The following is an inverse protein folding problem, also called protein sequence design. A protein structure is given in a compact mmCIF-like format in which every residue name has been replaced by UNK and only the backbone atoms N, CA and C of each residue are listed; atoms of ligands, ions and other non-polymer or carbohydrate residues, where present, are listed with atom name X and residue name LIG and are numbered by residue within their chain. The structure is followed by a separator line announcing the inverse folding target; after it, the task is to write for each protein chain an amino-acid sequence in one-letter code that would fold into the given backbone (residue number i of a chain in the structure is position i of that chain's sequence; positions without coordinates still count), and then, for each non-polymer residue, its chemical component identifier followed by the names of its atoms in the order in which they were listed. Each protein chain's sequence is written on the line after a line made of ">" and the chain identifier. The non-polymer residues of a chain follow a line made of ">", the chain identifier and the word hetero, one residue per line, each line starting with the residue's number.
data_IF_107853580539
#
_entry.id   IF_107853580539
#
_cell.length_a   1.000
_cell.length_b   1.000
_cell.length_c   1.000
_cell.angle_alpha   90.00
_cell.angle_beta   90.00
_cell.angle_gamma   90.00
#
_symmetry.space_group_name_H-M   'P 1'
#
loop_
_entity.id
_entity.type
_entity.pdbx_description
1 polymer ?
#
# COMPACT_ATOMS: atom_id res chain seq x y z
N UNK A 1 -24.99 78.13 -21.12
CA UNK A 1 -26.51 78.00 -21.52
C UNK A 1 -26.84 77.00 -20.56
N UNK A 2 -27.42 77.67 -19.68
CA UNK A 2 -28.98 77.79 -18.92
C UNK A 2 -29.40 76.36 -18.14
N UNK A 3 -28.98 75.95 -16.97
CA UNK A 3 -29.67 76.42 -15.87
C UNK A 3 -31.43 75.51 -16.28
N UNK A 4 -31.51 74.58 -14.65
CA UNK A 4 -32.59 75.13 -13.82
C UNK A 4 -32.35 74.13 -12.90
N UNK A 5 -32.37 74.30 -11.48
CA UNK A 5 -32.61 73.71 -10.23
C UNK A 5 -33.97 73.60 -10.34
N UNK A 6 -34.67 72.52 -9.35
CA UNK A 6 -35.01 72.73 -8.44
C UNK A 6 -35.15 71.29 -7.06
N UNK A 7 -35.21 72.30 -6.05
CA UNK A 7 -35.28 72.02 -4.50
C UNK A 7 -36.69 71.28 -4.40
N UNK A 8 -37.14 70.47 -3.35
CA UNK A 8 -38.00 70.52 -2.21
C UNK A 8 -38.38 68.81 -1.98
N UNK A 9 -38.31 68.73 -0.88
CA UNK A 9 -38.77 68.74 0.60
C UNK A 9 -39.09 67.47 1.22
N UNK A 10 -38.92 67.82 2.63
CA UNK A 10 -38.56 66.72 3.85
C UNK A 10 -39.67 66.99 4.34
N UNK A 11 -40.05 65.49 4.83
CA UNK A 11 -41.03 64.68 5.63
C UNK A 11 -40.50 63.36 6.11
N UNK A 12 -39.80 64.21 7.66
CA UNK A 12 -39.54 62.83 8.60
C UNK A 12 -40.90 61.75 8.77
N UNK A 13 -40.44 60.48 8.91
CA UNK A 13 -41.14 59.76 10.07
C UNK A 13 -40.58 59.13 10.83
N UNK A 14 -40.37 59.18 11.77
CA UNK A 14 -39.50 58.64 12.93
C UNK A 14 -40.38 57.04 13.51
N UNK A 15 -39.54 56.16 13.30
CA UNK A 15 -40.07 54.57 13.17
C UNK A 15 -38.95 54.03 14.28
N UNK A 16 -39.41 53.29 15.44
CA UNK A 16 -38.27 52.64 16.31
C UNK A 16 -37.95 51.49 16.20
N UNK A 17 -36.95 51.60 16.23
CA UNK A 17 -35.59 50.42 16.35
C UNK A 17 -36.49 49.31 17.55
N UNK A 18 -37.35 48.32 16.92
CA UNK A 18 -37.00 47.11 17.84
C UNK A 18 -35.68 45.91 17.30
N UNK A 19 -34.53 46.26 18.08
CA UNK A 19 -33.42 45.43 18.11
C UNK A 19 -33.86 43.71 18.69
N UNK A 20 -34.48 43.13 17.53
CA UNK A 20 -34.98 41.87 18.09
C UNK A 20 -33.41 41.22 17.57
N UNK A 21 -32.75 40.86 19.31
CA UNK A 21 -31.73 39.77 19.28
C UNK A 21 -32.12 38.46 19.37
N UNK A 22 -31.68 37.88 17.25
CA UNK A 22 -32.23 36.83 17.32
C UNK A 22 -30.60 36.06 17.60
N UNK A 23 -30.67 35.45 19.30
CA UNK A 23 -29.42 34.50 18.73
C UNK A 23 -29.08 33.46 17.32
N UNK A 24 -28.55 33.41 16.82
CA UNK A 24 -27.84 31.82 16.01
C UNK A 24 -28.25 30.87 16.80
N UNK A 25 -29.38 30.05 16.36
CA UNK A 25 -29.61 28.71 16.49
C UNK A 25 -28.35 28.12 16.27
N UNK A 26 -27.14 27.95 16.71
CA UNK A 26 -26.38 26.64 16.13
C UNK A 26 -26.76 25.92 15.69
N UNK A 27 -27.43 25.06 14.99
CA UNK A 27 -27.98 23.65 14.46
C UNK A 27 -26.10 23.01 14.14
N UNK A 28 -25.86 22.38 15.48
CA UNK A 28 -24.49 21.54 15.35
C UNK A 28 -25.78 20.13 14.83
N UNK A 29 -25.46 20.27 13.40
CA UNK A 29 -25.86 18.99 12.67
C UNK A 29 -25.29 19.23 11.05
N UNK A 30 -24.19 19.72 10.89
CA UNK A 30 -23.49 18.82 9.73
C UNK A 30 -23.30 17.84 9.67
N UNK A 31 -24.44 17.06 9.66
CA UNK A 31 -24.04 15.52 8.96
C UNK A 31 -23.25 15.80 7.84
N UNK A 32 -22.43 15.57 7.61
CA UNK A 32 -21.83 15.14 6.81
C UNK A 32 -22.06 14.11 5.85
N UNK A 33 -23.18 14.41 4.61
CA UNK A 33 -23.78 13.22 4.29
C UNK A 33 -23.13 12.11 3.78
N UNK A 34 -23.33 11.22 4.30
CA UNK A 34 -22.32 9.45 3.77
C UNK A 34 -22.58 9.88 2.87
N UNK A 35 -21.36 9.94 1.49
CA UNK A 35 -21.25 9.78 0.11
C UNK A 35 -22.49 8.77 -0.60
N UNK A 36 -23.69 9.23 -0.67
CA UNK A 36 -24.97 8.39 -1.32
C UNK A 36 -24.11 7.08 -1.94
N UNK A 37 -23.86 6.25 -1.73
CA UNK A 37 -24.09 4.66 -2.61
C UNK A 37 -24.83 3.56 -2.00
N UNK A 38 -24.48 2.80 -2.90
CA UNK A 38 -25.49 1.44 -2.21
C UNK A 38 -24.19 0.09 -1.85
N UNK A 39 -22.88 0.40 -2.24
CA UNK A 39 -21.77 -0.38 -1.43
C UNK A 39 -21.20 0.62 -0.28
N UNK A 40 -21.24 0.09 -0.06
CA UNK A 40 -20.03 0.95 1.07
C UNK A 40 -19.32 -0.22 1.73
N UNK A 41 -17.92 -0.10 1.74
CA UNK A 41 -16.51 -1.01 2.03
C UNK A 41 -15.63 -0.44 3.16
N UNK A 42 -15.51 -1.24 4.06
CA UNK A 42 -14.86 -0.56 4.97
C UNK A 42 -13.47 -2.03 5.84
N UNK A 43 -12.18 -1.29 5.73
CA UNK A 43 -11.07 -2.34 6.46
C UNK A 43 -11.20 -2.35 8.10
N UNK A 44 -11.79 -3.27 8.27
CA UNK A 44 -11.73 -3.56 10.20
C UNK A 44 -10.37 -3.97 10.29
N UNK A 45 -9.60 -5.04 9.48
CA UNK A 45 -8.63 -5.45 10.38
C UNK A 45 -7.84 -5.83 9.35
N UNK A 46 -6.28 -5.91 8.88
CA UNK A 46 -4.84 -6.59 8.77
C UNK A 46 -4.43 -7.61 9.02
N UNK A 47 -4.51 -8.42 8.83
CA UNK A 47 -3.89 -9.58 9.85
C UNK A 47 -3.60 -9.89 10.74
N UNK A 48 -5.06 -10.11 10.96
CA UNK A 48 -5.64 -9.95 12.62
C UNK A 48 -5.00 -8.95 13.70
N UNK A 49 -4.73 -8.01 13.15
CA UNK A 49 -4.27 -6.33 13.62
C UNK A 49 -5.39 -5.70 13.32
N UNK A 50 -6.31 -5.28 14.03
CA UNK A 50 -7.25 -4.15 14.21
C UNK A 50 -6.72 -2.59 13.07
N UNK A 51 -7.35 -2.48 11.89
CA UNK A 51 -6.59 -1.39 11.13
C UNK A 51 -6.85 -0.06 11.62
N UNK A 52 -7.59 0.35 12.71
CA UNK A 52 -6.99 1.70 13.42
C UNK A 52 -6.23 1.61 14.64
N UNK A 53 -5.58 0.42 14.58
CA UNK A 53 -4.25 0.19 15.35
C UNK A 53 -3.54 0.12 14.76
N UNK A 54 -3.32 -0.43 13.48
CA UNK A 54 -2.16 -0.20 12.77
C UNK A 54 -1.76 1.23 11.72
N UNK A 55 -2.99 2.09 11.90
CA UNK A 55 -2.37 3.68 11.21
C UNK A 55 -2.61 4.61 12.34
N UNK A 56 -2.39 4.34 13.76
CA UNK A 56 -2.05 5.21 14.54
C UNK A 56 -0.69 4.53 15.44
N UNK A 57 -0.03 3.50 15.11
CA UNK A 57 1.33 3.34 16.01
C UNK A 57 2.89 4.35 15.13
N UNK A 58 2.97 5.13 16.21
CA UNK A 58 3.94 5.93 15.20
C UNK A 58 5.30 5.17 14.97
N UNK A 59 5.38 4.25 14.57
CA UNK A 59 6.50 3.18 13.73
C UNK A 59 6.49 2.58 13.16
N UNK A 60 4.87 1.96 12.89
CA UNK A 60 4.55 0.83 11.54
C UNK A 60 3.18 1.10 11.20
N UNK A 61 2.66 1.98 10.08
CA UNK A 61 1.70 2.02 9.36
C UNK A 61 2.17 0.73 8.32
N UNK A 62 0.51 -0.14 8.29
CA UNK A 62 0.83 -1.69 7.91
C UNK A 62 0.59 -1.23 6.29
N UNK A 63 0.67 -0.61 5.80
CA UNK A 63 0.20 -0.15 4.35
C UNK A 63 -0.16 1.78 4.29
N UNK A 64 0.48 2.64 3.31
CA UNK A 64 0.22 3.88 3.34
C UNK A 64 -0.22 4.11 1.85
N UNK A 65 -1.34 3.13 1.70
CA UNK A 65 -2.01 3.39 0.63
C UNK A 65 -3.21 1.95 0.33
N UNK A 66 -4.10 2.29 -0.05
CA UNK A 66 -5.42 1.76 -0.63
C UNK A 66 -6.02 1.83 -2.04
N UNK A 67 -6.40 0.17 -2.39
CA UNK A 67 -7.18 0.47 -3.94
C UNK A 67 -7.97 -0.38 -3.33
N UNK A 68 -9.22 0.29 -3.42
CA UNK A 68 -10.50 -0.40 -3.81
C UNK A 68 -11.16 -0.62 -5.17
N UNK A 69 -11.24 -1.68 -5.53
CA UNK A 69 -11.04 -1.77 -7.26
C UNK A 69 -12.78 -2.71 -6.97
N UNK A 70 -13.61 -2.35 -7.45
CA UNK A 70 -14.99 -3.56 -8.25
C UNK A 70 -14.61 -3.17 -10.31
N UNK A 71 -14.88 -4.73 -10.34
CA UNK A 71 -14.49 -5.42 -11.15
C UNK A 71 -15.82 -6.21 -11.84
N UNK A 72 -16.17 -6.11 -13.21
CA UNK A 72 -17.54 -6.69 -13.19
C UNK A 72 -17.56 -8.15 -13.66
N UNK A 73 -18.36 -9.26 -14.28
CA UNK A 73 -18.53 -10.82 -14.05
C UNK A 73 -17.25 -11.03 -15.32
N UNK A 74 -16.57 -10.40 -16.20
CA UNK A 74 -15.85 -10.10 -16.94
C UNK A 74 -15.07 -9.85 -16.57
N UNK A 75 -14.57 -9.49 -15.70
CA UNK A 75 -13.08 -9.09 -14.77
C UNK A 75 -12.57 -7.82 -15.38
N UNK A 76 -13.82 -6.97 -15.92
CA UNK A 76 -13.23 -5.34 -16.43
C UNK A 76 -13.42 -4.52 -14.94
N UNK A 77 -12.70 -3.57 -14.83
CA UNK A 77 -12.61 -2.69 -13.59
C UNK A 77 -13.83 -1.63 -14.19
N UNK A 78 -15.07 -1.87 -13.11
CA UNK A 78 -16.20 -0.56 -13.58
C UNK A 78 -15.65 0.27 -12.53
N UNK A 79 -15.39 0.22 -11.02
CA UNK A 79 -14.97 1.60 -10.25
C UNK A 79 -13.90 1.03 -9.53
N UNK A 80 -13.06 2.16 -9.26
CA UNK A 80 -12.25 2.17 -8.28
C UNK A 80 -12.08 3.56 -7.18
N UNK A 81 -11.49 3.15 -5.98
CA UNK A 81 -11.10 4.44 -5.49
C UNK A 81 -9.73 4.56 -4.50
N UNK A 82 -8.66 5.13 -5.35
CA UNK A 82 -7.05 4.81 -4.57
C UNK A 82 -7.33 5.62 -3.62
N UNK A 83 -6.94 5.66 -2.49
CA UNK A 83 -6.51 6.41 -1.24
C UNK A 83 -4.77 6.52 -0.91
N UNK A 84 -4.45 7.31 0.24
CA UNK A 84 -3.36 7.96 0.63
C UNK A 84 -3.72 7.84 2.27
N UNK A 85 -3.02 7.98 2.96
CA UNK A 85 -3.35 8.42 4.23
C UNK A 85 -3.36 9.80 4.88
N UNK A 86 -3.37 10.48 4.09
CA UNK A 86 -3.98 11.73 3.76
C UNK A 86 -5.40 12.02 3.94
N UNK A 87 -6.11 11.12 3.52
CA UNK A 87 -7.28 10.94 2.71
C UNK A 87 -8.37 10.89 4.14
N UNK A 88 -9.25 11.79 4.34
CA UNK A 88 -9.82 11.70 5.47
C UNK A 88 -10.46 10.38 5.38
N UNK A 89 -11.26 9.21 4.02
CA UNK A 89 -11.79 8.35 4.45
C UNK A 89 -10.96 7.46 4.25
N UNK A 90 -9.47 7.52 4.56
CA UNK A 90 -8.69 6.21 4.57
C UNK A 90 -9.45 5.14 5.40
N UNK A 91 -9.13 3.78 4.06
CA UNK A 91 -9.60 2.77 4.80
C UNK A 91 -11.57 2.22 4.76
N UNK A 92 -12.07 3.51 3.69
CA UNK A 92 -13.66 3.30 3.84
C UNK A 92 -13.82 3.79 2.23
N UNK A 93 -14.80 3.07 1.15
CA UNK A 93 -14.79 3.50 0.08
C UNK A 93 -16.26 3.23 -0.01
N UNK A 94 -16.77 3.87 -0.64
CA UNK A 94 -18.44 4.11 -1.12
C UNK A 94 -18.69 4.41 -2.76
N UNK A 95 -19.19 3.33 -3.10
CA UNK A 95 -19.77 3.12 -4.79
C UNK A 95 -21.12 2.92 -5.07
N UNK A 96 -21.20 3.75 -6.37
CA UNK A 96 -22.89 4.10 -6.56
C UNK A 96 -22.87 2.37 -8.17
N UNK A 97 -23.03 1.30 -7.63
CA UNK A 97 -23.05 0.45 -8.68
C UNK A 97 -24.81 -0.05 -9.31
N UNK A 98 -25.08 -0.56 -10.23
CA UNK A 98 -26.21 -1.23 -10.78
C UNK A 98 -26.34 -2.20 -10.17
N UNK A 99 -27.39 -2.77 -9.97
CA UNK A 99 -27.48 -4.01 -9.34
C UNK A 99 -26.50 -5.29 -10.22
N UNK A 100 -26.28 -6.16 -9.47
CA UNK A 100 -25.67 -7.19 -10.20
C UNK A 100 -24.22 -7.95 -9.15
N UNK A 101 -23.63 -8.98 -10.05
CA UNK A 101 -22.59 -9.86 -9.48
C UNK A 101 -21.52 -9.10 -10.10
N UNK A 102 -20.93 -8.82 -9.06
CA UNK A 102 -19.56 -8.14 -8.86
C UNK A 102 -17.62 -9.35 -8.27
N UNK A 103 -16.70 -8.66 -8.90
CA UNK A 103 -15.15 -8.92 -7.33
C UNK A 103 -15.00 -7.77 -7.03
N UNK A 104 -15.12 -7.62 -5.81
CA UNK A 104 -14.92 -6.66 -5.20
C UNK A 104 -12.90 -6.97 -4.72
N UNK A 105 -12.09 -6.17 -4.95
CA UNK A 105 -10.78 -6.39 -4.52
C UNK A 105 -10.18 -5.30 -3.77
N UNK A 106 -9.83 -5.16 -2.61
CA UNK A 106 -8.70 -4.15 -1.66
C UNK A 106 -7.53 -4.36 -1.66
N UNK A 107 -7.14 -3.71 -1.91
CA UNK A 107 -5.15 -3.82 -1.82
C UNK A 107 -4.41 -3.15 -1.18
N UNK A 108 -4.21 -3.53 -0.35
CA UNK A 108 -3.10 -2.48 0.72
C UNK A 108 -1.66 -2.62 0.83
N UNK A 109 -1.27 -1.52 0.46
CA UNK A 109 0.51 -1.53 0.25
C UNK A 109 1.20 -0.42 0.74
N UNK A 110 2.63 -0.18 0.52
CA UNK A 110 3.31 1.32 0.42
C UNK A 110 4.00 1.57 -0.38
N UNK A 111 3.92 1.36 -1.71
CA UNK A 111 4.89 1.60 -3.25
C UNK A 111 4.41 2.96 -3.06
N UNK A 112 5.55 3.18 -4.02
CA UNK A 112 5.47 4.78 -4.53
C UNK A 112 4.90 5.40 -5.40
N UNK A 113 3.66 4.52 -5.49
CA UNK A 113 2.13 5.04 -6.33
C UNK A 113 1.41 3.47 -6.68
N UNK A 114 0.27 3.57 -7.12
CA UNK A 114 -0.53 2.47 -7.80
C UNK A 114 -0.23 1.55 -8.86
N UNK A 115 -0.73 0.44 -8.59
CA UNK A 115 0.08 -0.84 -9.50
C UNK A 115 -1.22 -0.69 -10.87
N UNK A 116 -0.98 -1.29 -11.86
CA UNK A 116 -1.88 -1.30 -12.62
C UNK A 116 -3.18 -2.30 -12.67
N UNK A 117 -4.18 -1.89 -12.83
CA UNK A 117 -5.12 -2.97 -11.84
C UNK A 117 -6.46 -2.50 -12.86
N UNK A 118 -6.21 -2.76 -14.09
CA UNK A 118 -7.29 -2.95 -14.94
C UNK A 118 -7.52 -4.52 -15.34
N UNK A 119 -6.81 -5.38 -15.09
CA UNK A 119 -6.94 -6.69 -14.98
C UNK A 119 -7.34 -7.42 -13.87
N UNK A 120 -8.25 -8.21 -13.78
CA UNK A 120 -8.61 -8.39 -11.89
C UNK A 120 -7.31 -10.14 -12.42
N UNK A 121 -6.95 -10.38 -12.69
CA UNK A 121 -5.88 -11.12 -12.94
C UNK A 121 -4.32 -11.01 -13.06
N UNK A 122 -4.49 -9.50 -13.05
CA UNK A 122 -2.79 -9.09 -12.99
C UNK A 122 -2.71 -8.19 -12.82
N UNK A 123 -2.86 -8.04 -11.42
CA UNK A 123 -2.49 -6.67 -10.72
C UNK A 123 -1.00 -6.25 -10.81
N UNK A 124 0.10 -5.29 -11.58
CA UNK A 124 0.83 -5.44 -11.61
C UNK A 124 1.66 -3.83 -11.02
N UNK A 125 2.52 -4.28 -10.06
CA UNK A 125 3.83 -3.45 -9.66
C UNK A 125 4.85 -3.29 -10.43
N UNK A 126 5.70 -2.05 -10.56
CA UNK A 126 6.83 -2.25 -11.39
C UNK A 126 7.91 -2.00 -10.45
N UNK A 127 9.15 -2.17 -10.74
CA UNK A 127 10.69 -1.64 -10.35
C UNK A 127 10.78 -0.39 -9.69
N UNK A 128 10.22 0.37 -10.45
CA UNK A 128 9.52 1.79 -10.11
C UNK A 128 8.97 2.09 -9.42
N UNK A 129 7.98 1.55 -9.23
CA UNK A 129 7.02 1.45 -7.76
C UNK A 129 7.14 1.51 -6.61
N UNK A 130 8.48 -0.01 -6.67
CA UNK A 130 9.03 -0.55 -5.63
C UNK A 130 7.46 -1.71 -5.38
N UNK A 131 8.14 -2.52 -4.44
CA UNK A 131 6.91 -3.96 -4.13
C UNK A 131 8.10 -3.58 -2.82
N UNK A 132 6.82 -3.69 -2.13
CA UNK A 132 6.24 -3.59 -0.53
C UNK A 132 4.91 -4.60 0.38
N UNK A 133 5.34 -4.67 1.62
CA UNK A 133 4.26 -5.34 2.79
C UNK A 133 3.00 -5.40 1.48
N UNK A 134 2.09 -6.45 1.14
CA UNK A 134 0.98 -6.04 0.48
C UNK A 134 0.40 -6.99 0.80
N UNK A 135 -1.33 -6.82 1.04
CA UNK A 135 -2.24 -7.38 1.74
C UNK A 135 -3.36 -7.08 0.86
N UNK A 136 -3.97 -8.14 0.72
CA UNK A 136 -5.49 -8.59 -0.44
C UNK A 136 -6.72 -8.85 0.56
N UNK A 137 -7.97 -7.86 -0.22
CA UNK A 137 -9.21 -8.85 0.24
C UNK A 137 -9.32 -8.99 -1.29
N UNK A 138 -10.56 -9.97 -1.77
CA UNK A 138 -10.77 -10.27 -3.08
C UNK A 138 -12.20 -11.43 -2.81
N UNK A 139 -13.24 -10.81 -3.04
CA UNK A 139 -14.65 -11.89 -2.84
C UNK A 139 -15.76 -11.15 -3.81
N UNK A 140 -16.29 -12.48 -4.28
CA UNK A 140 -17.59 -11.67 -5.11
C UNK A 140 -18.76 -11.24 -4.38
N UNK A 141 -19.27 -10.06 -4.82
CA UNK A 141 -20.34 -9.76 -3.99
C UNK A 141 -21.67 -9.46 -5.21
N UNK A 142 -23.00 -9.54 -4.37
CA UNK A 142 -24.14 -9.05 -5.58
C UNK A 142 -24.45 -7.63 -4.39
N UNK A 143 -24.90 -6.81 -5.40
CA UNK A 143 -24.82 -5.49 -5.53
C UNK A 143 -26.63 -5.54 -5.79
N UNK A 144 -27.54 -5.09 -5.08
CA UNK A 144 -28.82 -4.24 -4.96
C UNK A 144 -29.09 -3.14 -4.84
N UNK A 145 -30.53 -2.46 -5.10
CA UNK A 145 -30.45 -1.83 -4.57
C UNK A 145 -31.06 -0.83 -3.11
N UNK A 146 -31.00 -1.97 -2.59
CA UNK A 146 -30.89 -1.68 -0.70
C UNK A 146 -29.31 -1.81 -0.51
N UNK A 147 -29.14 -0.79 0.57
CA UNK A 147 -27.65 -0.32 0.82
C UNK A 147 -26.95 -1.56 1.36
N UNK A 148 -25.67 -1.77 0.84
CA UNK A 148 -25.08 -3.04 1.31
C UNK A 148 -23.39 -2.52 2.26
N UNK A 149 -23.32 -2.54 3.38
CA UNK A 149 -22.33 -2.01 4.19
C UNK A 149 -21.06 -3.86 4.92
N UNK A 150 -20.15 -3.45 3.72
CA UNK A 150 -19.10 -4.71 4.05
C UNK A 150 -18.04 -4.20 4.76
N UNK A 151 -17.59 -5.46 5.83
CA UNK A 151 -16.80 -5.01 6.66
C UNK A 151 -15.37 -6.27 6.24
N UNK A 152 -14.63 -5.63 5.74
CA UNK A 152 -13.33 -6.51 4.97
C UNK A 152 -11.87 -6.95 5.67
N UNK A 153 -11.08 -7.93 5.86
CA UNK A 153 -10.35 -8.32 6.59
C UNK A 153 -9.18 -7.82 5.18
N UNK A 154 -8.27 -7.55 5.57
CA UNK A 154 -7.12 -7.70 4.40
C UNK A 154 -6.26 -8.82 5.11
N UNK A 155 -5.31 -9.73 4.08
CA UNK A 155 -4.50 -10.95 4.40
C UNK A 155 -3.55 -10.96 3.51
N UNK A 156 -2.23 -10.50 3.84
CA UNK A 156 -0.88 -10.39 3.19
C UNK A 156 -0.88 -11.46 2.11
N UNK A 157 -0.01 -11.61 1.33
CA UNK A 157 0.04 -12.50 -0.47
C UNK A 157 1.38 -11.95 -0.42
N UNK A 158 2.45 -11.58 -0.16
CA UNK A 158 3.52 -11.25 -0.16
C UNK A 158 4.68 -12.48 0.75
N UNK A 159 5.37 -12.94 -0.21
CA UNK A 159 6.62 -13.65 0.85
C UNK A 159 7.67 -12.35 0.94
N UNK A 160 8.73 -12.27 2.05
CA UNK A 160 9.86 -11.43 2.27
C UNK A 160 11.09 -11.97 2.42
N UNK A 161 12.30 -11.56 1.51
CA UNK A 161 13.51 -12.00 1.62
C UNK A 161 14.00 -11.18 2.66
N UNK A 162 14.58 -11.01 3.40
CA UNK A 162 15.06 -10.56 4.61
C UNK A 162 16.62 -10.65 4.61
N UNK A 163 17.68 -9.79 3.96
CA UNK A 163 19.27 -10.64 3.62
C UNK A 163 19.71 -9.38 4.75
N UNK A 164 20.72 -10.14 5.22
CA UNK A 164 21.38 -9.35 6.56
C UNK A 164 22.73 -9.68 6.20
N UNK A 165 23.48 -8.47 5.92
CA UNK A 165 25.16 -8.31 6.11
C UNK A 165 25.71 -8.26 7.24
N UNK A 166 26.82 -9.68 8.02
CA UNK A 166 26.81 -9.86 9.01
C UNK A 166 28.61 -8.61 8.87
N UNK A 167 28.86 -8.61 7.91
CA UNK A 167 30.81 -8.05 7.99
C UNK A 167 30.21 -6.71 7.82
N UNK A 168 31.67 -5.96 7.77
CA UNK A 168 31.89 -4.72 7.37
C UNK A 168 31.93 -4.07 6.55
N UNK A 169 31.41 -2.90 5.83
CA UNK A 169 31.59 -2.24 4.28
C UNK A 169 32.78 -2.08 3.81
N UNK A 170 32.77 -2.44 2.42
CA UNK A 170 33.82 -1.54 2.24
C UNK A 170 33.86 -0.31 2.21
N UNK A 171 34.91 0.77 2.04
CA UNK A 171 35.01 2.47 2.38
C UNK A 171 34.19 2.82 1.37
N UNK A 172 34.49 1.82 -0.32
CA UNK A 172 34.29 2.43 -1.45
C UNK A 172 32.80 2.02 -1.74
N UNK A 173 31.97 1.65 -0.90
CA UNK A 173 30.41 0.92 -1.10
C UNK A 173 29.93 2.25 -1.27
N UNK A 174 29.30 2.77 -2.31
CA UNK A 174 28.18 3.12 -2.43
C UNK A 174 26.39 2.92 -2.27
N UNK A 175 26.36 1.75 -3.45
CA UNK A 175 25.11 1.20 -3.49
C UNK A 175 24.79 -0.42 -3.45
N UNK A 176 23.80 -0.62 -2.62
CA UNK A 176 23.30 -2.55 -3.37
C UNK A 176 22.42 -2.57 -4.14
N UNK A 177 22.67 -3.30 -5.39
CA UNK A 177 21.78 -3.80 -5.94
C UNK A 177 21.34 -5.06 -5.83
N UNK A 178 19.62 -5.40 -6.00
CA UNK A 178 19.14 -6.93 -5.69
C UNK A 178 18.42 -7.46 -7.22
N UNK A 179 18.81 -8.24 -7.96
CA UNK A 179 18.14 -8.78 -9.57
C UNK A 179 17.75 -10.04 -8.06
N UNK A 180 16.63 -10.27 -8.81
CA UNK A 180 15.59 -11.83 -8.44
C UNK A 180 14.59 -12.26 -9.59
N UNK A 181 14.16 -13.33 -9.53
CA UNK A 181 14.06 -14.25 -10.57
C UNK A 181 13.11 -15.49 -9.86
N UNK A 182 12.16 -15.66 -9.94
CA UNK A 182 11.33 -16.93 -9.56
C UNK A 182 9.82 -16.63 -8.79
N UNK A 183 9.81 -15.10 -8.77
CA UNK A 183 8.86 -14.56 -7.99
C UNK A 183 8.13 -13.77 -8.91
N UNK A 184 7.15 -12.71 -9.23
CA UNK A 184 6.26 -12.31 -9.73
C UNK A 184 6.11 -10.78 -9.27
N UNK A 185 6.52 -9.33 -10.02
CA UNK A 185 5.60 -8.28 -9.90
C UNK A 185 4.43 -7.67 -10.15
N UNK A 186 3.75 -9.10 -10.47
CA UNK A 186 2.36 -9.29 -10.67
C UNK A 186 1.73 -10.41 -10.12
N UNK A 187 0.24 -9.99 -9.29
CA UNK A 187 -0.25 -11.22 -8.95
C UNK A 187 -1.89 -10.94 -9.70
N UNK A 188 -2.39 -12.59 -8.95
CA UNK A 188 -4.04 -12.65 -9.77
C UNK A 188 -5.13 -12.52 -8.51
N UNK A 189 -5.70 -11.48 -8.73
CA UNK A 189 -6.61 -11.12 -7.45
C UNK A 189 -7.55 -12.06 -6.88
N UNK A 190 -7.79 -13.08 -7.81
CA UNK A 190 -8.45 -14.17 -7.24
C UNK A 190 -8.05 -15.21 -6.57
N UNK A 191 -6.63 -15.36 -6.91
CA UNK A 191 -5.59 -16.57 -5.74
C UNK A 191 -5.11 -16.04 -4.85
N UNK A 192 -4.50 -14.69 -5.13
CA UNK A 192 -3.32 -14.00 -4.32
C UNK A 192 -1.98 -14.70 -4.64
N UNK A 193 -1.63 -14.86 -5.52
CA UNK A 193 -0.26 -15.40 -6.43
C UNK A 193 -0.07 -14.88 -7.11
N UNK A 194 1.21 -15.01 -7.91
CA UNK A 194 1.82 -14.38 -8.57
C UNK A 194 1.66 -14.41 -10.13
N UNK A 195 1.34 -13.62 -11.28
CA UNK A 195 0.55 -14.14 -12.13
C UNK A 195 1.44 -13.95 -13.44
N UNK A 196 2.87 -13.20 -13.62
CA UNK A 196 3.69 -13.21 -14.70
C UNK A 196 5.18 -13.46 -13.98
N UNK A 197 5.59 -14.19 -14.90
CA UNK A 197 7.19 -14.81 -14.48
C UNK A 197 7.44 -13.22 -15.00
N UNK A 198 8.47 -13.06 -14.04
CA UNK A 198 9.18 -11.26 -13.99
C UNK A 198 10.43 -11.46 -13.33
N UNK A 199 10.89 -10.06 -13.52
CA UNK A 199 12.33 -9.95 -12.76
C UNK A 199 11.72 -8.76 -12.15
N UNK A 200 12.61 -8.65 -10.81
CA UNK A 200 12.48 -7.68 -9.82
C UNK A 200 13.68 -7.05 -9.57
N UNK A 201 13.69 -6.20 -9.76
CA UNK A 201 15.39 -5.29 -9.13
C UNK A 201 15.20 -3.97 -8.50
N UNK A 202 16.28 -3.97 -7.38
CA UNK A 202 16.15 -3.01 -6.27
C UNK A 202 16.98 -2.62 -5.64
N UNK A 203 17.22 -1.03 -5.73
CA UNK A 203 18.53 -0.67 -5.12
C UNK A 203 18.57 0.15 -4.05
N UNK A 204 19.61 0.13 -3.16
CA UNK A 204 19.61 0.95 -1.46
C UNK A 204 20.96 1.55 -2.11
N UNK A 205 21.13 2.93 -1.79
CA UNK A 205 21.91 3.81 -1.17
C UNK A 205 22.45 3.22 0.12
N UNK A 206 23.75 3.37 0.02
CA UNK A 206 24.09 2.16 1.50
C UNK A 206 24.43 3.52 2.64
N UNK A 207 23.63 2.97 3.54
CA UNK A 207 23.74 3.56 5.08
C UNK A 207 24.74 2.50 5.72
N UNK A 208 25.68 3.17 6.33
CA UNK A 208 26.65 2.46 6.97
C UNK A 208 25.95 1.72 8.49
N UNK A 209 24.83 2.06 9.08
CA UNK A 209 24.03 1.65 9.92
C UNK A 209 22.89 1.13 9.42
N UNK A 210 22.59 0.39 8.56
CA UNK A 210 21.80 -0.33 7.75
C UNK A 210 22.30 -1.51 7.20
N UNK A 211 22.60 -2.95 8.20
CA UNK A 211 22.86 -4.44 7.35
C UNK A 211 21.57 -4.71 7.11
N UNK A 212 20.63 -4.68 7.34
CA UNK A 212 19.17 -5.24 6.65
C UNK A 212 18.57 -4.83 5.01
N UNK A 213 18.08 -5.55 4.58
CA UNK A 213 17.47 -4.56 2.89
C UNK A 213 16.07 -6.04 3.29
N UNK A 214 15.09 -5.75 2.72
CA UNK A 214 14.12 -6.33 2.87
C UNK A 214 13.29 -6.12 1.44
N UNK A 215 13.32 -7.69 1.04
CA UNK A 215 13.08 -8.23 -0.32
C UNK A 215 11.38 -8.88 -0.90
N UNK A 216 10.87 -8.14 -0.89
CA UNK A 216 9.45 -8.43 -1.23
C UNK A 216 8.86 -9.13 -2.84
N UNK A 217 8.23 -10.11 -2.74
CA UNK A 217 7.76 -10.81 -3.95
C UNK A 217 6.41 -11.19 -3.92
N UNK A 218 5.32 -11.51 -5.10
CA UNK A 218 4.48 -12.61 -5.25
C UNK A 218 4.89 -13.95 -5.74
N UNK A 219 4.77 -15.27 -4.68
CA UNK A 219 5.17 -16.57 -5.83
C UNK A 219 3.71 -16.63 -6.18
N UNK A 220 4.72 -18.00 -7.23
CA UNK A 220 3.37 -18.61 -8.12
C UNK A 220 2.24 -19.42 -7.46
N UNK A 221 3.08 -20.01 -6.22
CA UNK A 221 2.48 -21.04 -5.21
C UNK A 221 2.70 -20.81 -3.62
N UNK A 222 2.42 -21.34 -2.85
CA UNK A 222 1.97 -21.44 -1.59
C UNK A 222 3.60 -21.58 -1.16
N UNK A 223 5.05 -22.10 -2.13
CA UNK A 223 6.26 -21.65 -1.75
C UNK A 223 7.00 -21.93 -3.19
N UNK A 224 7.82 -21.67 -3.34
CA UNK A 224 8.92 -21.58 -4.35
C UNK A 224 10.57 -20.98 -3.97
N UNK A 225 11.47 -20.95 -4.95
CA UNK A 225 12.69 -20.25 -4.90
C UNK A 225 12.74 -19.31 -5.86
N UNK A 226 13.50 -18.20 -5.05
CA UNK A 226 13.82 -17.18 -5.80
C UNK A 226 15.16 -16.98 -5.80
N UNK A 227 15.75 -16.69 -7.09
CA UNK A 227 16.78 -16.72 -7.81
C UNK A 227 17.25 -15.04 -7.46
N UNK A 228 17.96 -14.96 -6.54
CA UNK A 228 18.70 -13.65 -5.85
C UNK A 228 20.31 -13.27 -6.58
N UNK A 229 20.30 -12.58 -7.19
CA UNK A 229 22.08 -11.92 -7.09
C UNK A 229 21.83 -10.46 -6.63
N UNK A 230 22.64 -10.18 -5.69
CA UNK A 230 23.32 -9.70 -5.17
C UNK A 230 24.62 -8.83 -5.25
N UNK A 231 24.59 -7.38 -6.01
CA UNK A 231 25.95 -6.65 -6.12
C UNK A 231 25.94 -5.46 -5.42
N UNK A 232 27.46 -5.56 -5.07
CA UNK A 232 27.71 -4.11 -3.80
C UNK A 232 28.52 -3.57 -5.21
N UNK A 233 27.97 -1.74 -5.09
CA UNK A 233 28.53 -1.20 -6.62
C UNK A 233 29.22 0.22 -5.44
N UNK A 234 30.15 0.67 -6.09
CA UNK A 234 30.98 2.17 -5.98
C UNK A 234 30.04 3.44 -6.60
N UNK A 235 30.93 4.11 -6.08
CA UNK A 235 30.14 5.54 -6.93
C UNK A 235 29.96 5.74 -8.07
N UNK A 236 31.12 5.29 -8.92
CA UNK A 236 30.85 4.87 -10.21
C UNK A 236 30.38 3.31 -10.90
N UNK A 237 29.42 2.71 -10.08
CA UNK A 237 28.71 2.24 -10.60
C UNK A 237 29.24 0.72 -11.07
N UNK A 238 30.88 0.69 -10.70
CA UNK A 238 31.68 -0.51 -10.64
C UNK A 238 31.33 -1.57 -9.61
N UNK A 239 31.57 -2.87 -10.25
CA UNK A 239 30.95 -3.49 -9.29
C UNK A 239 32.45 -4.28 -8.30
N UNK A 240 31.62 -3.94 -6.80
CA UNK A 240 32.83 -4.76 -6.24
C UNK A 240 33.02 -6.04 -5.69
N UNK A 241 31.44 -6.40 -5.53
CA UNK A 241 31.15 -7.91 -5.21
C UNK A 241 30.17 -8.34 -5.66
N UNK A 242 29.83 -9.46 -6.25
CA UNK A 242 29.12 -9.82 -6.66
C UNK A 242 28.44 -11.54 -6.61
N UNK A 243 27.03 -11.89 -6.04
CA UNK A 243 26.08 -12.89 -5.78
C UNK A 243 25.31 -13.56 -5.56
N UNK A 244 25.60 -14.50 -6.35
CA UNK A 244 24.12 -15.53 -6.44
C UNK A 244 23.72 -16.27 -5.31
N UNK A 245 22.09 -16.60 -5.11
CA UNK A 245 21.86 -16.97 -4.04
C UNK A 245 20.16 -17.41 -4.33
N UNK A 246 19.99 -19.18 -4.13
CA UNK A 246 19.07 -19.82 -4.39
C UNK A 246 18.20 -19.67 -3.23
N UNK A 247 16.82 -18.62 -2.89
CA UNK A 247 16.30 -18.42 -1.77
C UNK A 247 15.00 -19.92 -1.72
N UNK A 248 15.10 -20.34 -0.49
CA UNK A 248 13.56 -20.92 -0.60
C UNK A 248 12.34 -20.26 0.32
N UNK A 249 11.21 -20.05 -1.08
CA UNK A 249 10.23 -19.03 0.13
C UNK A 249 8.50 -19.77 -0.02
N UNK A 250 8.30 -19.14 1.33
CA UNK A 250 6.85 -19.71 1.38
C UNK A 250 5.47 -18.44 1.60
N UNK A 251 4.59 -18.52 0.92
CA UNK A 251 4.18 -17.00 1.32
C UNK A 251 3.78 -16.72 2.19
N UNK A 252 3.76 -15.62 2.78
CA UNK A 252 3.32 -15.02 4.21
C UNK A 252 4.14 -15.42 5.14
N UNK A 253 5.21 -15.77 5.12
CA UNK A 253 6.76 -15.83 5.66
C UNK A 253 7.39 -15.57 5.37
N UNK A 254 8.66 -14.91 6.17
CA UNK A 254 9.84 -14.45 6.34
C UNK A 254 10.88 -15.24 5.78
N UNK A 255 12.31 -15.66 5.03
CA UNK A 255 13.13 -16.01 5.00
C UNK A 255 14.26 -15.54 4.99
N UNK A 256 14.80 -15.37 6.21
CA UNK A 256 16.19 -14.79 6.39
C UNK A 256 17.21 -15.28 5.76
N UNK A 257 18.39 -14.78 5.21
CA UNK A 257 19.19 -14.90 4.32
C UNK A 257 20.58 -14.11 5.41
N UNK A 258 21.20 -14.51 6.25
CA UNK A 258 22.40 -14.09 7.13
C UNK A 258 24.02 -14.35 6.50
N UNK A 259 24.98 -13.69 6.71
CA UNK A 259 25.94 -13.86 6.10
C UNK A 259 26.57 -12.80 5.88
N UNK A 260 28.35 -13.08 5.66
CA UNK A 260 29.36 -12.29 5.70
C UNK A 260 29.19 -12.47 4.07
N UNK A 261 28.97 -11.09 3.69
CA UNK A 261 28.75 -10.63 2.12
C UNK A 261 30.02 -10.50 1.38
N UNK A 262 30.66 -9.36 2.04
CA UNK A 262 32.36 -9.35 1.27
C UNK A 262 33.30 -9.74 1.62
N UNK A 263 33.91 -10.74 2.97
CA UNK A 263 34.80 -11.28 3.15
C UNK A 263 34.74 -13.09 2.84
N UNK A 264 33.30 -13.82 2.72
CA UNK A 264 33.27 -14.93 2.62
C UNK A 264 33.79 -15.28 1.24
N UNK A 265 34.35 -16.10 0.33
CA UNK A 265 34.91 -16.16 -0.74
C UNK A 265 33.49 -17.28 -1.36
N UNK A 266 33.88 -17.23 -2.32
CA UNK A 266 32.74 -17.60 -3.35
C UNK A 266 33.01 -19.09 -3.11
N UNK A 267 31.89 -19.74 -2.63
CA UNK A 267 31.72 -21.38 -1.91
C UNK A 267 32.10 -20.88 -0.52
N UNK A 268 32.00 -19.83 0.03
CA UNK A 268 32.05 -19.83 1.88
C UNK A 268 30.60 -20.44 2.13
N UNK A 269 30.53 -21.54 3.52
CA UNK A 269 29.53 -21.89 3.72
C UNK A 269 28.76 -21.03 5.15
N UNK A 270 29.31 -19.85 5.04
CA UNK A 270 28.99 -19.14 5.64
C UNK A 270 27.50 -17.84 5.75
N UNK A 271 27.03 -18.43 5.30
CA UNK A 271 25.57 -17.94 4.68
C UNK A 271 24.53 -18.68 5.77
N UNK A 272 23.73 -18.14 6.30
CA UNK A 272 22.71 -19.22 6.97
C UNK A 272 21.23 -18.57 6.30
N UNK A 273 20.49 -20.12 5.84
CA UNK A 273 19.13 -19.63 5.80
C UNK A 273 17.88 -19.99 6.56
N UNK A 274 16.95 -18.95 7.17
CA UNK A 274 16.12 -19.63 8.46
C UNK A 274 14.57 -19.17 7.54
N UNK A 275 14.01 -20.00 7.41
CA UNK A 275 12.00 -19.43 7.27
C UNK A 275 11.68 -19.31 8.90
N UNK A 276 10.83 -18.57 8.76
CA UNK A 276 10.11 -17.89 10.13
C UNK A 276 8.67 -17.71 9.96
N UNK A 277 8.00 -18.38 10.46
CA UNK A 277 6.42 -18.47 10.04
C UNK A 277 5.64 -17.67 11.06
N UNK A 278 6.31 -16.83 11.70
CA UNK A 278 5.95 -15.59 12.51
C UNK A 278 6.25 -14.23 11.97
N UNK A 279 5.12 -14.03 10.82
CA UNK A 279 5.66 -12.42 10.50
C UNK A 279 5.71 -11.54 11.37
N UNK A 280 4.50 -11.98 12.37
CA UNK A 280 3.99 -11.12 13.58
C UNK A 280 5.31 -10.33 14.85
N UNK A 281 5.92 -11.90 14.62
CA UNK A 281 6.76 -11.47 16.12
C UNK A 281 7.93 -10.98 16.22
N UNK A 282 7.97 -10.34 14.85
CA UNK A 282 9.53 -9.30 14.54
C UNK A 282 9.81 -8.19 15.42
N UNK A 283 9.14 -7.95 16.52
CA UNK A 283 9.14 -6.89 17.25
C UNK A 283 10.46 -6.83 18.55
N UNK A 284 10.48 -8.10 18.57
CA UNK A 284 11.57 -8.47 19.55
C UNK A 284 12.68 -9.68 19.70
N UNK A 285 13.18 -9.13 18.39
CA UNK A 285 14.60 -10.46 18.81
C UNK A 285 16.34 -9.02 18.78
N UNK A 286 16.30 -7.92 19.83
CA UNK A 286 17.57 -7.67 20.17
C UNK A 286 18.46 -9.23 20.05
N UNK A 287 19.73 -8.79 19.85
CA UNK A 287 20.49 -9.82 19.60
C UNK A 287 22.23 -8.68 20.67
#
# INVERSE_FOLDING_TARGET
>A
MSMKKKTMIICGLLATLFTSCESPVITDDEETEDPQGNLKVSIYQIEQTPFSALTRAESGVACSRLNFIVYNEGGERVKYDNQTLDNANFGTATFQLPEGDYQLVVVGHSSNGNPTMTDLKKITFSNKLGFTDTFLYSKKITVTDEPNDLKVELKRIVSLCRFVITDDYPDDLARMRFYYTGGSGAFDASTGFGSVASKQEVFFDVDPDQKRYDLYTFLHDTEGTVHLTVTALDSGDNVICERPFDIPMIQNQITWLTGAFFTGGAGSTGVTITINADWADESHISF
#
